data_IF_174548507743
#
_entry.id   IF_174548507743
#
_cell.length_a   1.000
_cell.length_b   1.000
_cell.length_c   1.000
_cell.angle_alpha   90.00
_cell.angle_beta   90.00
_cell.angle_gamma   90.00
#
_symmetry.space_group_name_H-M   'P 1'
#
loop_
_entity.id
_entity.type
_entity.pdbx_description
1 polymer ?
#
# COMPACT_ATOMS: atom_id res chain seq x y z
N UNK A 1 -4.67 22.67 2.56
CA UNK A 1 -3.15 22.50 3.25
C UNK A 1 -1.96 21.84 1.96
N UNK A 2 -0.71 22.28 2.35
CA UNK A 2 0.30 21.45 1.54
C UNK A 2 1.07 21.40 2.53
N UNK A 3 1.79 19.86 2.27
CA UNK A 3 3.08 19.20 3.71
C UNK A 3 4.18 19.31 2.26
N UNK A 4 5.59 19.84 3.23
CA UNK A 4 6.58 19.67 2.34
C UNK A 4 6.91 18.58 2.82
N UNK A 5 7.05 17.22 1.86
CA UNK A 5 7.84 16.38 2.86
C UNK A 5 9.48 16.45 2.10
N UNK A 6 10.24 16.17 3.41
CA UNK A 6 11.96 16.04 3.45
C UNK A 6 12.04 15.29 2.33
N UNK A 7 13.39 15.22 1.61
CA UNK A 7 13.67 14.71 0.74
C UNK A 7 14.24 13.52 0.93
N UNK A 8 15.05 12.84 2.20
CA UNK A 8 14.99 11.84 2.29
C UNK A 8 13.76 10.62 2.54
N UNK A 9 12.77 11.46 2.70
CA UNK A 9 11.62 10.55 2.92
C UNK A 9 10.74 10.31 1.41
N UNK A 10 11.47 10.98 0.29
CA UNK A 10 10.56 11.08 -1.01
C UNK A 10 11.30 9.88 -1.43
N UNK A 11 12.76 10.45 -1.05
CA UNK A 11 13.66 8.94 -1.69
C UNK A 11 13.51 7.71 -1.68
N UNK A 12 13.24 7.42 -0.18
CA UNK A 12 13.08 6.13 0.87
C UNK A 12 11.91 5.97 -0.11
N UNK A 13 10.66 6.05 -0.13
CA UNK A 13 9.49 5.81 -0.80
C UNK A 13 9.40 6.05 -2.19
N UNK A 14 10.67 6.58 -2.83
CA UNK A 14 10.30 6.51 -4.10
C UNK A 14 9.13 6.89 -4.48
N UNK A 15 8.91 8.68 -4.17
CA UNK A 15 7.98 9.21 -4.81
C UNK A 15 8.20 9.84 -5.74
N UNK A 16 7.77 10.05 -6.95
CA UNK A 16 7.65 10.72 -8.00
C UNK A 16 6.72 11.37 -8.29
N UNK A 17 5.82 11.62 -9.52
CA UNK A 17 4.93 12.42 -10.06
C UNK A 17 3.82 12.06 -9.52
N UNK A 18 3.37 10.41 -9.45
CA UNK A 18 1.99 10.31 -9.29
C UNK A 18 2.22 9.57 -7.70
N UNK A 19 1.44 9.60 -6.73
CA UNK A 19 1.27 9.54 -5.67
C UNK A 19 -0.54 8.43 -5.37
N UNK A 20 -0.33 7.61 -4.40
CA UNK A 20 -1.76 7.34 -3.81
C UNK A 20 -1.24 7.62 -2.14
N UNK A 21 -2.66 8.22 -1.65
CA UNK A 21 -3.09 8.52 -0.53
C UNK A 21 -3.62 7.20 0.13
N UNK A 22 -3.38 6.75 1.31
CA UNK A 22 -3.93 5.56 1.26
C UNK A 22 -4.56 6.02 3.62
N UNK A 23 -6.05 6.30 3.44
CA UNK A 23 -5.93 6.13 4.79
C UNK A 23 -6.18 5.26 6.00
N UNK A 24 -5.55 4.69 6.91
CA UNK A 24 -4.93 3.44 7.99
C UNK A 24 -5.94 4.12 9.35
N UNK A 25 -7.29 4.26 9.08
CA UNK A 25 -7.57 4.24 10.82
C UNK A 25 -6.86 5.73 11.26
N UNK A 26 -6.23 5.68 12.33
CA UNK A 26 -5.51 7.09 12.77
C UNK A 26 -4.46 7.59 12.33
N UNK A 27 -3.87 7.19 10.95
CA UNK A 27 -3.11 7.50 9.78
C UNK A 27 -2.85 7.80 8.58
N UNK A 28 -2.76 8.37 7.82
CA UNK A 28 -2.21 8.60 6.20
C UNK A 28 -1.15 8.11 5.88
N UNK A 29 -1.16 6.92 4.52
CA UNK A 29 0.45 6.67 4.40
C UNK A 29 0.12 7.31 2.89
N UNK A 30 1.53 7.79 2.39
CA UNK A 30 1.95 7.93 1.13
C UNK A 30 2.62 7.40 0.42
N UNK A 31 2.17 7.10 -0.82
CA UNK A 31 3.20 5.46 -1.78
C UNK A 31 3.05 6.29 -2.67
N UNK A 32 4.79 5.68 -3.46
CA UNK A 32 4.64 5.89 -5.12
C UNK A 32 3.60 4.81 -5.33
N UNK A 33 2.91 5.20 -6.68
CA UNK A 33 2.14 4.42 -7.41
C UNK A 33 2.24 2.98 -7.83
N UNK A 34 3.60 3.16 -8.57
CA UNK A 34 4.23 1.96 -8.78
C UNK A 34 4.75 0.96 -7.69
N UNK A 35 5.09 1.30 -6.45
CA UNK A 35 5.53 0.54 -5.67
C UNK A 35 4.36 0.16 -5.31
N UNK A 36 3.12 0.76 -4.90
CA UNK A 36 1.57 0.78 -4.55
C UNK A 36 0.54 -0.51 -5.02
N UNK A 37 0.65 -0.42 -6.50
CA UNK A 37 0.60 -0.84 -7.42
C UNK A 37 0.89 -2.47 -7.57
N UNK A 38 2.14 -2.18 -7.15
CA UNK A 38 3.03 -4.33 -7.16
C UNK A 38 2.61 -4.47 -5.48
N UNK A 39 2.57 -3.88 -4.54
CA UNK A 39 1.97 -4.17 -3.16
C UNK A 39 0.71 -4.69 -3.11
N UNK A 40 -0.39 -3.74 -3.60
CA UNK A 40 -1.98 -4.00 -3.60
C UNK A 40 -1.75 -5.82 -4.36
N UNK A 41 -1.13 -5.81 -5.72
CA UNK A 41 -1.85 -7.06 -6.22
C UNK A 41 -1.32 -8.04 -5.56
N UNK A 42 0.04 -7.91 -4.89
CA UNK A 42 0.67 -9.46 -4.30
C UNK A 42 0.34 -9.28 -3.30
N UNK A 43 -0.81 -8.65 -1.80
CA UNK A 43 -1.34 -8.50 -1.24
C UNK A 43 -2.69 -9.53 -1.70
N UNK A 44 -3.32 -9.05 -2.97
CA UNK A 44 -4.75 -9.69 -3.47
C UNK A 44 -4.39 -11.02 -3.55
N UNK A 45 -3.41 -11.27 -4.19
CA UNK A 45 -3.07 -12.84 -4.69
C UNK A 45 -2.76 -13.43 -2.99
N UNK A 46 -2.33 -13.01 -2.23
CA UNK A 46 -1.89 -13.18 -0.70
C UNK A 46 -3.92 -13.17 -0.05
N UNK A 47 -4.44 -12.64 -0.18
CA UNK A 47 -5.90 -12.77 0.65
C UNK A 47 -6.72 -13.55 0.14
N UNK A 48 -6.56 -14.37 -1.44
CA UNK A 48 -7.24 -15.03 -2.49
C UNK A 48 -6.58 -16.34 -1.32
N UNK A 49 -5.83 -16.56 -1.37
CA UNK A 49 -4.63 -17.97 -1.03
C UNK A 49 -5.14 -17.88 0.53
N UNK A 50 -5.38 -17.18 1.12
CA UNK A 50 -6.04 -17.08 2.98
C UNK A 50 -7.50 -17.27 3.13
N UNK A 51 -8.32 -16.33 1.94
CA UNK A 51 -9.89 -16.86 1.90
C UNK A 51 -9.87 -18.35 1.67
N UNK A 52 -9.31 -19.28 0.66
CA UNK A 52 -9.30 -20.31 0.41
C UNK A 52 -9.18 -21.49 0.75
N UNK A 53 -7.74 -20.70 1.93
CA UNK A 53 -7.35 -21.93 3.20
C UNK A 53 -8.41 -21.74 4.12
N UNK A 54 -9.05 -20.61 4.41
CA UNK A 54 -10.25 -20.89 5.68
C UNK A 54 -11.56 -21.21 5.16
N UNK A 55 -11.76 -21.28 3.95
CA UNK A 55 -12.57 -22.19 3.36
C UNK A 55 -12.79 -23.39 3.32
N UNK A 56 -11.29 -24.50 3.20
CA UNK A 56 -10.62 -25.29 3.31
C UNK A 56 -11.22 -25.52 4.78
N UNK A 57 -11.00 -25.24 6.17
CA UNK A 57 -10.90 -25.35 7.31
C UNK A 57 -12.22 -25.08 7.68
N UNK A 58 -13.26 -24.90 6.79
CA UNK A 58 -14.71 -24.58 7.33
C UNK A 58 -14.94 -23.93 8.07
N UNK A 59 -14.62 -23.21 8.47
CA UNK A 59 -14.76 -21.46 9.11
C UNK A 59 -14.90 -20.11 8.38
#
# INVERSE_FOLDING_TARGET
GRVLIPTNLRDYAKLDKDIVLVGVSNRIEIWSREVWEKYSNEAELSYGDIAEKLEDLGI
#
